data_IF_031849411600
#
_entry.id   IF_031849411600
#
_cell.length_a   1.000
_cell.length_b   1.000
_cell.length_c   1.000
_cell.angle_alpha   90.00
_cell.angle_beta   90.00
_cell.angle_gamma   90.00
#
_symmetry.space_group_name_H-M   'P 1'
#
loop_
_entity.id
_entity.type
_entity.pdbx_description
1 polymer ?
#
# COMPACT_ATOMS: atom_id res chain seq x y z
N UNK A 1 5.18 -13.68 49.08
CA UNK A 1 5.38 -12.93 47.61
C UNK A 1 6.76 -13.20 47.19
N UNK A 2 6.61 -13.44 46.05
CA UNK A 2 8.08 -14.01 44.89
C UNK A 2 8.43 -12.35 44.78
N UNK A 3 9.83 -12.37 44.83
CA UNK A 3 10.32 -10.70 44.23
C UNK A 3 10.32 -10.40 42.67
N UNK A 4 9.48 -10.13 42.11
CA UNK A 4 9.65 -9.93 40.53
C UNK A 4 10.78 -8.49 40.08
N UNK A 5 11.31 -9.14 39.60
CA UNK A 5 12.69 -7.86 39.03
C UNK A 5 11.93 -6.89 37.93
N UNK A 6 11.95 -5.72 38.35
CA UNK A 6 11.81 -4.33 37.41
C UNK A 6 12.44 -4.32 36.22
N UNK A 7 12.38 -5.09 34.68
CA UNK A 7 12.89 -5.05 33.84
C UNK A 7 12.97 -3.49 33.21
N UNK A 8 11.81 -2.54 32.94
CA UNK A 8 11.58 -1.21 32.32
C UNK A 8 11.60 -0.56 33.73
N UNK A 9 13.11 0.02 33.81
CA UNK A 9 13.06 0.67 34.92
C UNK A 9 14.00 2.06 34.40
N UNK A 10 14.07 3.25 35.24
CA UNK A 10 14.39 4.52 34.66
C UNK A 10 15.80 4.66 33.95
N UNK A 11 16.52 3.84 34.48
CA UNK A 11 17.99 3.33 33.60
C UNK A 11 17.85 3.30 32.59
N UNK A 12 17.06 2.23 32.59
CA UNK A 12 16.53 2.04 30.92
C UNK A 12 16.12 2.67 29.52
N UNK A 13 15.08 3.58 30.28
CA UNK A 13 14.91 4.65 29.14
C UNK A 13 15.65 5.40 29.00
N UNK A 14 16.57 6.15 29.96
CA UNK A 14 17.72 6.98 29.57
C UNK A 14 18.81 6.48 28.78
N UNK A 15 18.61 4.97 28.69
CA UNK A 15 19.08 4.61 27.37
C UNK A 15 18.76 4.35 26.12
N UNK A 16 17.58 4.09 25.93
CA UNK A 16 16.32 3.79 24.65
C UNK A 16 16.86 4.71 23.88
N UNK A 17 17.32 3.78 22.98
CA UNK A 17 17.94 4.86 21.36
C UNK A 17 16.18 4.61 20.76
N UNK A 18 15.82 5.70 20.26
CA UNK A 18 14.34 5.61 19.73
C UNK A 18 14.32 5.26 18.92
N UNK A 19 14.45 4.26 17.69
CA UNK A 19 14.65 4.22 16.14
C UNK A 19 13.00 5.41 15.60
N UNK A 20 14.03 5.96 13.92
CA UNK A 20 12.84 6.77 13.34
C UNK A 20 11.46 6.86 13.27
N UNK A 21 11.08 7.56 13.41
CA UNK A 21 9.43 7.31 13.48
C UNK A 21 8.62 6.32 12.39
N UNK A 22 8.78 6.44 11.25
CA UNK A 22 8.55 5.54 10.01
C UNK A 22 8.99 3.71 10.32
N UNK A 23 10.10 3.82 11.00
CA UNK A 23 11.00 2.63 11.32
C UNK A 23 9.53 1.97 12.51
N UNK A 24 9.07 2.69 13.78
CA UNK A 24 8.40 2.43 14.89
C UNK A 24 7.03 2.14 13.92
N UNK A 25 6.67 2.90 13.12
CA UNK A 25 5.34 2.53 12.33
C UNK A 25 5.58 1.72 11.17
N UNK A 26 6.42 1.11 11.05
CA UNK A 26 6.61 -0.36 10.23
C UNK A 26 6.51 0.28 8.65
N UNK A 27 6.39 1.62 8.66
CA UNK A 27 5.96 1.89 7.01
C UNK A 27 7.23 2.03 6.15
N UNK A 28 8.44 1.84 6.73
CA UNK A 28 10.03 2.13 6.20
C UNK A 28 10.88 0.93 6.58
N UNK A 29 11.35 0.19 5.40
CA UNK A 29 12.52 -0.37 5.71
C UNK A 29 13.31 1.02 5.09
N UNK A 30 14.61 1.21 5.85
CA UNK A 30 15.79 2.24 5.44
C UNK A 30 17.12 1.92 5.41
N UNK A 31 17.09 0.27 5.28
CA UNK A 31 18.40 -0.11 4.39
C UNK A 31 18.02 -0.16 3.06
N UNK A 32 17.14 -0.52 2.76
CA UNK A 32 16.22 -0.33 1.52
C UNK A 32 16.17 0.54 0.26
N UNK A 33 15.75 1.35 1.27
CA UNK A 33 15.56 3.15 0.98
C UNK A 33 16.36 3.64 0.79
N UNK A 34 18.04 3.41 1.97
CA UNK A 34 19.08 4.01 1.45
C UNK A 34 19.72 3.39 -0.12
N UNK A 35 19.46 2.15 -1.07
CA UNK A 35 20.06 1.61 -1.61
C UNK A 35 19.21 2.59 -2.86
N UNK A 36 18.21 2.13 -2.58
CA UNK A 36 17.17 2.78 -3.83
C UNK A 36 17.63 4.31 -4.12
N UNK A 37 17.61 5.33 -3.38
CA UNK A 37 17.64 6.78 -3.17
C UNK A 37 18.92 7.11 -3.81
N UNK A 38 20.26 6.39 -3.08
CA UNK A 38 21.35 6.73 -3.32
C UNK A 38 21.44 6.87 -4.87
N UNK A 39 22.72 7.84 -5.52
CA UNK A 39 22.56 7.94 -7.23
C UNK A 39 24.22 8.05 -6.94
N UNK A 40 24.99 8.05 -7.82
CA UNK A 40 26.49 8.85 -7.75
C UNK A 40 26.81 10.19 -7.90
N UNK A 41 27.43 10.61 -6.97
CA UNK A 41 27.71 12.08 -7.28
C UNK A 41 27.56 12.64 -8.34
N UNK A 42 28.50 12.14 -9.42
CA UNK A 42 28.69 12.95 -10.89
C UNK A 42 27.59 13.14 -11.75
N UNK A 43 26.29 12.72 -10.85
CA UNK A 43 25.31 12.78 -11.57
C UNK A 43 24.88 14.27 -11.19
N UNK A 44 24.93 14.70 -9.94
CA UNK A 44 24.64 16.45 -9.31
C UNK A 44 23.10 16.15 -9.30
N UNK A 45 22.56 16.99 -9.43
CA UNK A 45 20.87 16.93 -9.20
C UNK A 45 19.80 16.41 -10.25
N UNK A 46 20.27 15.53 -11.41
CA UNK A 46 19.68 14.87 -11.87
C UNK A 46 18.50 14.25 -11.38
N UNK A 47 17.43 14.80 -11.22
CA UNK A 47 16.73 13.63 -10.46
C UNK A 47 16.12 12.32 -11.33
N UNK A 48 16.04 11.20 -10.56
CA UNK A 48 15.11 10.00 -11.10
C UNK A 48 13.81 9.98 -11.73
N UNK A 49 13.74 10.30 -13.17
CA UNK A 49 12.08 10.31 -13.59
C UNK A 49 11.70 8.73 -13.91
N UNK A 50 10.61 8.93 -13.84
CA UNK A 50 9.78 8.00 -14.64
C UNK A 50 8.38 8.38 -15.65
N UNK A 51 8.63 7.70 -17.09
CA UNK A 51 7.58 7.90 -17.90
C UNK A 51 7.67 6.81 -19.23
N UNK A 52 6.88 6.32 -20.22
CA UNK A 52 7.22 5.59 -21.31
C UNK A 52 6.15 5.44 -22.18
N UNK A 53 6.63 4.08 -23.44
CA UNK A 53 5.96 3.86 -24.56
C UNK A 53 6.65 2.34 -25.02
N UNK A 54 5.90 1.47 -25.04
CA UNK A 54 4.79 0.98 -25.56
C UNK A 54 4.41 -0.85 -25.54
N UNK A 55 3.61 -1.16 -25.89
CA UNK A 55 2.91 -3.03 -26.05
C UNK A 55 2.83 -3.94 -24.91
N UNK A 56 2.04 -4.83 -24.99
CA UNK A 56 1.21 -5.34 -23.87
C UNK A 56 1.16 -7.31 -23.93
N UNK A 57 2.73 -7.54 -24.72
CA UNK A 57 2.21 -9.05 -25.26
C UNK A 57 2.46 -9.95 -24.23
N UNK A 58 2.33 -9.83 -23.33
CA UNK A 58 3.10 -10.77 -21.65
C UNK A 58 4.87 -11.22 -21.78
N UNK A 59 5.14 -11.60 -22.97
CA UNK A 59 6.53 -11.81 -23.16
C UNK A 59 7.53 -10.13 -22.08
N UNK A 60 8.95 -10.89 -22.35
CA UNK A 60 10.19 -10.48 -21.31
C UNK A 60 10.90 -9.20 -22.21
N UNK A 61 9.60 -7.85 -22.02
CA UNK A 61 10.36 -6.51 -22.97
C UNK A 61 11.12 -5.88 -21.93
N UNK A 62 12.46 -6.14 -22.75
CA UNK A 62 13.30 -4.88 -22.41
C UNK A 62 13.35 -3.65 -23.21
N UNK A 63 13.14 -2.31 -23.00
CA UNK A 63 13.42 -1.40 -23.95
C UNK A 63 14.77 -1.11 -23.92
N UNK A 64 15.61 -2.12 -25.30
CA UNK A 64 17.24 -1.50 -25.34
C UNK A 64 16.92 0.27 -26.22
N UNK A 65 18.17 0.54 -26.30
CA UNK A 65 18.06 1.94 -26.81
C UNK A 65 17.88 1.53 -28.11
N UNK A 66 16.45 2.39 -28.88
CA UNK A 66 16.42 2.39 -30.18
C UNK A 66 17.09 3.81 -30.35
N UNK A 67 17.23 3.74 -32.14
CA UNK A 67 18.38 4.74 -32.72
C UNK A 67 17.60 6.37 -32.42
N UNK A 68 16.87 6.77 -31.36
CA UNK A 68 15.90 7.79 -31.49
C UNK A 68 16.61 8.96 -30.26
N UNK A 69 16.56 10.03 -30.14
CA UNK A 69 17.11 11.06 -29.91
C UNK A 69 17.02 11.34 -28.47
N UNK A 70 16.18 10.51 -27.38
CA UNK A 70 15.78 10.52 -26.04
C UNK A 70 15.75 9.12 -25.31
N UNK A 71 17.06 8.65 -24.64
CA UNK A 71 16.51 7.26 -23.94
C UNK A 71 15.67 7.56 -23.23
N UNK A 72 15.03 6.20 -22.78
CA UNK A 72 13.45 5.96 -22.20
C UNK A 72 14.00 5.63 -20.30
N UNK A 73 13.20 6.55 -19.48
CA UNK A 73 13.47 6.86 -18.52
C UNK A 73 13.23 5.82 -17.18
N UNK A 74 14.53 5.69 -17.06
CA UNK A 74 14.47 4.21 -15.75
C UNK A 74 13.94 4.38 -14.50
N UNK A 75 12.80 3.53 -13.94
CA UNK A 75 12.25 3.46 -13.09
C UNK A 75 12.74 2.22 -11.80
N UNK A 76 12.61 2.84 -10.74
CA UNK A 76 12.77 1.73 -9.95
C UNK A 76 11.85 1.35 -8.90
N UNK A 77 10.71 -0.13 -9.30
CA UNK A 77 10.22 -0.91 -8.98
C UNK A 77 9.16 0.12 -8.43
N UNK A 78 7.49 -0.35 -9.14
CA UNK A 78 6.75 -0.15 -9.14
C UNK A 78 6.04 -1.05 -8.52
N UNK A 79 4.51 -1.33 -7.46
CA UNK A 79 4.08 -1.96 -7.19
C UNK A 79 3.19 -3.19 -7.90
N UNK A 80 3.17 -2.38 -9.54
CA UNK A 80 2.59 -3.26 -10.48
C UNK A 80 3.97 -2.88 -11.48
N UNK A 81 4.62 -4.01 -11.59
CA UNK A 81 5.53 -4.33 -12.43
C UNK A 81 5.04 -3.97 -14.17
N UNK A 82 4.23 -5.31 -14.60
CA UNK A 82 4.12 -5.62 -15.50
C UNK A 82 3.63 -4.27 -16.59
N UNK A 83 2.11 -4.17 -15.61
CA UNK A 83 1.18 -2.66 -16.93
C UNK A 83 2.08 -1.74 -16.63
N UNK A 84 3.26 -1.14 -15.86
CA UNK A 84 4.53 -0.06 -16.04
C UNK A 84 5.06 -0.28 -17.28
N UNK A 85 5.41 -1.31 -17.45
CA UNK A 85 6.68 -1.75 -18.29
C UNK A 85 5.63 -2.05 -19.53
N UNK A 86 4.71 -2.18 -19.68
CA UNK A 86 3.60 -2.55 -20.81
C UNK A 86 2.90 -0.71 -21.55
N UNK A 87 2.77 -0.13 -20.34
CA UNK A 87 3.03 1.17 -20.18
C UNK A 87 4.35 2.31 -20.56
N UNK A 88 5.29 1.31 -21.03
CA UNK A 88 6.54 1.54 -21.39
C UNK A 88 7.70 2.25 -21.03
N UNK A 89 7.59 2.15 -19.34
CA UNK A 89 8.23 2.28 -18.41
C UNK A 89 9.94 1.44 -18.25
N UNK A 90 10.83 1.89 -18.82
CA UNK A 90 11.88 0.83 -18.75
C UNK A 90 12.25 0.79 -16.96
N UNK A 91 11.95 -0.17 -16.44
CA UNK A 91 12.66 -1.08 -15.37
C UNK A 91 13.13 -2.17 -15.80
N UNK A 92 14.55 -2.10 -15.31
CA UNK A 92 15.53 -2.89 -15.25
C UNK A 92 14.78 -4.19 -14.23
N UNK A 93 14.28 -5.60 -14.32
CA UNK A 93 13.74 -6.70 -14.15
C UNK A 93 13.69 -7.92 -14.43
N UNK A 94 13.49 -8.88 -14.25
CA UNK A 94 13.64 -10.12 -14.84
C UNK A 94 12.33 -10.97 -14.51
N UNK A 95 12.06 -12.12 -15.03
CA UNK A 95 11.00 -12.79 -15.03
C UNK A 95 10.34 -13.58 -13.87
N UNK A 96 11.31 -13.96 -13.19
CA UNK A 96 11.34 -14.85 -11.92
C UNK A 96 10.05 -14.43 -11.05
N UNK A 97 9.79 -13.18 -10.34
CA UNK A 97 8.73 -12.72 -10.33
C UNK A 97 7.52 -12.67 -10.60
N UNK A 98 7.10 -13.29 -11.91
CA UNK A 98 6.12 -13.38 -12.64
C UNK A 98 5.31 -14.79 -12.46
N UNK A 99 3.89 -14.46 -12.52
CA UNK A 99 3.52 -15.22 -12.88
C UNK A 99 3.48 -16.52 -13.85
N UNK A 100 3.30 -17.91 -14.46
CA UNK A 100 3.90 -18.62 -15.05
C UNK A 100 5.77 -19.28 -14.93
N UNK A 101 6.40 -18.62 -14.14
CA UNK A 101 7.65 -18.48 -13.63
C UNK A 101 7.65 -20.20 -13.08
N UNK A 102 8.69 -21.20 -13.30
CA UNK A 102 8.74 -22.07 -12.91
C UNK A 102 10.30 -22.35 -12.34
N UNK A 103 10.50 -22.25 -11.69
CA UNK A 103 12.01 -22.70 -11.44
C UNK A 103 12.75 -24.19 -11.30
N UNK A 104 13.56 -24.13 -12.12
CA UNK A 104 14.28 -25.66 -12.53
C UNK A 104 14.26 -26.27 -11.26
N UNK A 105 14.12 -27.57 -11.50
CA UNK A 105 13.89 -28.42 -10.36
C UNK A 105 15.70 -28.90 -10.02
N UNK A 106 16.37 -28.80 -11.18
CA UNK A 106 18.08 -29.04 -11.06
C UNK A 106 18.74 -27.94 -10.48
N UNK A 107 19.85 -27.60 -9.98
CA UNK A 107 20.92 -26.78 -9.42
C UNK A 107 21.71 -26.17 -10.95
N UNK A 108 21.07 -25.67 -12.05
CA UNK A 108 21.75 -25.66 -13.30
C UNK A 108 20.91 -25.69 -14.19
N UNK A 109 19.51 -26.38 -14.13
CA UNK A 109 18.41 -26.37 -15.25
C UNK A 109 18.04 -24.90 -15.75
N UNK A 110 17.37 -25.59 -16.72
CA UNK A 110 16.86 -23.79 -17.55
C UNK A 110 15.45 -23.47 -16.74
N UNK A 111 15.14 -22.05 -16.39
CA UNK A 111 14.19 -21.95 -16.00
C UNK A 111 12.97 -21.23 -17.00
N UNK A 112 11.97 -22.18 -16.89
CA UNK A 112 10.59 -21.92 -17.73
C UNK A 112 9.93 -20.86 -17.26
N UNK A 113 9.30 -20.07 -18.34
CA UNK A 113 8.38 -18.96 -18.09
C UNK A 113 7.67 -19.10 -19.01
N UNK A 114 6.65 -19.43 -18.43
CA UNK A 114 5.07 -19.57 -19.34
C UNK A 114 4.51 -17.57 -19.42
N UNK A 115 4.38 -17.43 -20.83
CA UNK A 115 4.21 -16.35 -21.26
C UNK A 115 2.36 -16.12 -20.99
N UNK A 116 1.67 -17.64 -22.11
CA UNK A 116 0.12 -17.36 -21.67
C UNK A 116 -0.29 -17.66 -19.91
N UNK A 117 0.15 -18.35 -19.19
CA UNK A 117 -0.43 -18.17 -17.78
C UNK A 117 -0.21 -17.00 -17.41
N UNK A 118 0.72 -15.65 -17.77
CA UNK A 118 1.36 -14.40 -17.36
C UNK A 118 -0.08 -13.80 -18.23
N UNK A 119 -0.34 -13.99 -19.42
CA UNK A 119 -1.25 -13.10 -20.09
C UNK A 119 -3.00 -13.52 -19.62
N UNK A 120 -3.29 -14.72 -19.10
CA UNK A 120 -4.49 -15.14 -18.13
C UNK A 120 -4.45 -14.49 -16.93
N UNK A 121 -3.19 -14.11 -16.06
CA UNK A 121 -3.59 -13.81 -14.84
C UNK A 121 -3.79 -12.08 -15.13
N UNK A 122 -3.47 -11.61 -16.28
CA UNK A 122 -3.60 -10.08 -16.43
C UNK A 122 -4.84 -9.64 -16.69
N UNK A 123 -5.82 -10.55 -17.38
CA UNK A 123 -7.11 -10.46 -18.09
C UNK A 123 -7.97 -11.27 -16.89
N UNK A 124 -7.43 -11.55 -15.89
CA UNK A 124 -8.64 -12.11 -14.81
C UNK A 124 -8.72 -13.52 -15.16
N UNK A 125 -8.54 -14.47 -15.65
CA UNK A 125 -8.86 -15.42 -16.30
C UNK A 125 -9.28 -16.51 -14.84
N UNK A 126 -7.81 -16.55 -14.01
CA UNK A 126 -8.47 -17.25 -12.72
C UNK A 126 -9.33 -16.63 -11.97
N UNK A 127 -9.86 -15.23 -12.30
CA UNK A 127 -11.39 -15.03 -11.36
C UNK A 127 -12.42 -15.58 -12.01
N UNK A 128 -12.66 -15.55 -13.31
CA UNK A 128 -13.07 -15.97 -14.41
C UNK A 128 -13.62 -17.68 -13.88
N UNK A 129 -12.09 -18.34 -13.97
CA UNK A 129 -12.65 -20.16 -13.45
C UNK A 129 -12.64 -20.26 -11.92
N UNK A 130 -12.72 -19.20 -10.91
CA UNK A 130 -12.80 -19.36 -9.74
C UNK A 130 -14.58 -18.49 -9.52
N UNK A 131 -14.61 -18.39 -10.16
CA UNK A 131 -16.46 -18.13 -10.49
C UNK A 131 -17.52 -18.96 -10.66
N UNK A 132 -16.81 -19.53 -11.95
CA UNK A 132 -17.18 -20.91 -12.74
C UNK A 132 -17.09 -21.79 -11.57
N UNK A 133 -16.34 -22.45 -11.02
CA UNK A 133 -16.07 -23.33 -9.69
C UNK A 133 -16.88 -23.08 -8.74
N UNK A 134 -17.29 -21.84 -8.08
CA UNK A 134 -18.17 -21.38 -7.13
C UNK A 134 -19.02 -21.79 -7.19
N UNK A 135 -19.59 -21.49 -8.47
CA UNK A 135 -21.11 -21.15 -9.29
C UNK A 135 -21.43 -22.81 -9.25
N UNK A 136 -20.63 -23.82 -9.45
CA UNK A 136 -20.75 -24.73 -9.63
C UNK A 136 -20.90 -25.60 -8.18
N UNK A 137 -19.86 -25.56 -7.51
CA UNK A 137 -19.91 -26.14 -6.26
C UNK A 137 -20.18 -25.62 -4.67
N UNK A 138 -20.39 -24.29 -4.58
CA UNK A 138 -20.82 -23.49 -3.25
C UNK A 138 -21.35 -22.14 -3.64
N UNK A 139 -22.63 -22.10 -4.31
CA UNK A 139 -23.67 -21.00 -4.99
C UNK A 139 -23.86 -19.91 -3.77
N UNK A 140 -23.76 -20.16 -2.36
CA UNK A 140 -23.75 -19.37 -1.49
C UNK A 140 -22.39 -18.71 -0.74
N UNK A 141 -20.96 -19.18 -1.32
CA UNK A 141 -19.89 -18.76 -1.20
C UNK A 141 -19.67 -17.93 -2.28
N UNK A 142 -20.40 -18.41 -3.46
CA UNK A 142 -20.25 -17.72 -4.68
C UNK A 142 -21.09 -16.06 -4.29
N UNK A 143 -22.17 -16.37 -3.90
CA UNK A 143 -22.83 -14.76 -3.71
C UNK A 143 -22.06 -13.85 -2.39
N UNK A 144 -21.32 -14.63 -1.90
CA UNK A 144 -20.66 -13.75 -0.34
C UNK A 144 -19.53 -13.16 -1.18
N UNK A 145 -18.81 -13.80 -2.16
CA UNK A 145 -17.36 -13.26 -2.68
C UNK A 145 -17.66 -12.88 -3.63
N UNK A 146 -18.77 -12.94 -4.55
CA UNK A 146 -19.07 -11.81 -5.48
C UNK A 146 -20.16 -11.21 -6.00
N UNK A 147 -20.86 -10.92 -4.61
CA UNK A 147 -21.92 -9.53 -4.41
C UNK A 147 -21.82 -8.66 -5.29
N UNK A 148 -20.68 -7.94 -5.19
CA UNK A 148 -20.32 -6.63 -5.60
C UNK A 148 -20.19 -6.66 -7.77
N UNK A 149 -19.80 -7.97 -7.83
CA UNK A 149 -19.65 -8.24 -9.67
C UNK A 149 -21.95 -8.48 -9.82
N UNK A 150 -22.20 -9.14 -8.90
CA UNK A 150 -23.79 -9.44 -9.09
C UNK A 150 -24.41 -8.12 -9.17
N UNK A 151 -24.12 -7.49 -7.76
CA UNK A 151 -24.40 -5.92 -7.80
C UNK A 151 -24.62 -4.87 -9.24
N UNK A 152 -23.01 -4.96 -10.09
CA UNK A 152 -23.02 -4.01 -10.82
C UNK A 152 -23.03 -5.19 -12.36
N UNK A 153 -23.76 -6.66 -12.40
CA UNK A 153 -24.35 -7.29 -13.54
C UNK A 153 -22.71 -8.30 -13.94
N UNK A 154 -21.81 -7.81 -13.55
CA UNK A 154 -19.95 -8.66 -14.11
C UNK A 154 -20.56 -10.11 -13.98
N UNK A 155 -20.04 -10.68 -14.81
CA UNK A 155 -20.33 -12.81 -14.35
C UNK A 155 -18.97 -12.57 -15.67
N UNK A 156 -18.63 -13.78 -15.55
CA UNK A 156 -17.36 -14.68 -15.98
C UNK A 156 -16.77 -14.52 -17.37
N UNK A 157 -17.81 -14.04 -18.44
CA UNK A 157 -17.33 -14.12 -20.05
C UNK A 157 -17.42 -12.55 -19.76
N UNK A 158 -17.79 -11.74 -19.30
CA UNK A 158 -17.36 -10.10 -19.31
C UNK A 158 -16.15 -9.69 -18.42
N UNK A 159 -15.49 -10.84 -18.22
CA UNK A 159 -14.33 -10.40 -17.05
C UNK A 159 -13.06 -9.80 -18.35
N UNK A 160 -12.60 -10.37 -19.61
CA UNK A 160 -12.04 -10.51 -19.87
C UNK A 160 -11.99 -9.16 -20.99
N UNK A 161 -13.11 -9.13 -21.31
CA UNK A 161 -13.77 -7.83 -21.96
C UNK A 161 -13.63 -6.57 -21.03
N UNK A 162 -14.00 -6.67 -19.97
CA UNK A 162 -13.67 -5.32 -18.82
C UNK A 162 -12.52 -5.04 -19.04
N UNK A 163 -11.46 -5.51 -18.80
CA UNK A 163 -9.98 -5.71 -18.77
C UNK A 163 -9.76 -4.96 -20.10
N UNK A 164 -9.82 -5.61 -21.66
CA UNK A 164 -9.25 -4.92 -22.51
C UNK A 164 -9.87 -3.68 -22.43
N UNK A 165 -11.30 -3.27 -22.14
CA UNK A 165 -11.64 -2.38 -22.77
C UNK A 165 -11.27 -1.07 -21.80
N UNK A 166 -10.80 -1.26 -20.56
CA UNK A 166 -10.22 -0.66 -19.70
C UNK A 166 -8.69 -0.21 -19.96
N UNK A 167 -7.99 -1.22 -20.53
CA UNK A 167 -6.78 -0.90 -21.00
C UNK A 167 -6.76 0.17 -21.68
N UNK A 168 -7.87 0.27 -23.38
CA UNK A 168 -8.37 1.08 -24.34
C UNK A 168 -8.62 2.06 -23.87
N UNK A 169 -9.69 2.47 -22.70
CA UNK A 169 -10.44 3.52 -22.25
C UNK A 169 -9.15 4.69 -21.71
N UNK A 170 -7.70 3.71 -20.61
CA UNK A 170 -6.38 4.51 -20.16
C UNK A 170 -5.48 4.64 -21.21
N UNK A 171 -5.53 4.28 -22.04
CA UNK A 171 -4.27 4.55 -23.87
C UNK A 171 -5.35 5.69 -24.35
N UNK A 172 -6.71 6.16 -24.24
CA UNK A 172 -7.15 6.74 -24.77
C UNK A 172 -7.20 8.29 -24.14
N UNK A 173 -7.11 8.49 -23.22
CA UNK A 173 -7.51 9.17 -21.60
C UNK A 173 -6.39 8.62 -20.71
N UNK A 174 -5.10 8.95 -20.21
CA UNK A 174 -4.40 8.92 -19.27
C UNK A 174 -4.17 9.71 -18.29
N UNK A 175 -4.99 10.87 -18.24
CA UNK A 175 -5.50 12.09 -17.10
C UNK A 175 -6.15 11.57 -16.15
N UNK A 176 -5.33 11.32 -14.75
CA UNK A 176 -6.38 11.58 -13.67
C UNK A 176 -7.34 12.47 -13.37
N UNK A 177 -8.81 12.78 -13.68
CA UNK A 177 -9.65 13.47 -13.27
C UNK A 177 -9.54 13.72 -11.47
N UNK A 178 -9.10 15.14 -10.75
CA UNK A 178 -8.85 15.68 -9.90
C UNK A 178 -9.98 15.77 -8.97
N UNK A 179 -10.48 14.86 -8.00
CA UNK A 179 -11.67 14.35 -7.45
C UNK A 179 -12.19 15.66 -7.08
N UNK A 180 -13.33 16.35 -7.14
CA UNK A 180 -13.30 17.51 -6.11
C UNK A 180 -13.15 17.37 -4.43
N UNK A 181 -12.75 19.02 -4.34
CA UNK A 181 -12.45 18.72 -2.74
C UNK A 181 -13.88 19.05 -2.33
N UNK A 182 -14.15 18.09 -1.10
CA UNK A 182 -15.30 18.41 -0.48
C UNK A 182 -14.77 19.59 0.54
N UNK A 183 -14.74 20.73 0.40
CA UNK A 183 -14.13 21.66 1.16
C UNK A 183 -14.94 21.70 2.76
N UNK A 184 -14.73 20.81 3.34
CA UNK A 184 -15.41 20.80 4.35
C UNK A 184 -15.13 21.50 5.48
N UNK A 185 -15.78 22.67 6.32
CA UNK A 185 -15.04 23.46 7.57
C UNK A 185 -15.10 22.78 8.41
N UNK A 186 -14.79 22.84 9.79
CA UNK A 186 -14.93 22.40 11.03
C UNK A 186 -15.21 23.46 11.73
N UNK A 187 -15.96 23.26 12.39
CA UNK A 187 -16.24 24.44 13.85
C UNK A 187 -16.13 23.84 15.06
N UNK A 188 -15.60 24.53 16.44
CA UNK A 188 -15.28 23.42 17.38
C UNK A 188 -16.26 24.20 18.15
N UNK A 189 -16.60 22.59 18.85
CA UNK A 189 -17.35 22.99 20.45
C UNK A 189 -16.17 21.99 21.86
N UNK A 190 -15.74 22.50 22.60
CA UNK A 190 -15.14 22.36 23.44
C UNK A 190 -14.06 21.22 22.91
N UNK A 191 -14.25 19.76 23.37
CA UNK A 191 -12.86 18.79 23.23
C UNK A 191 -13.72 18.21 22.08
N UNK A 192 -14.55 18.42 21.33
CA UNK A 192 -14.80 17.79 19.91
C UNK A 192 -14.69 19.04 18.54
N UNK A 193 -14.68 17.97 17.75
CA UNK A 193 -14.81 19.30 16.37
C UNK A 193 -15.93 18.55 15.53
N UNK A 194 -16.62 19.19 15.34
CA UNK A 194 -17.77 19.00 14.57
C UNK A 194 -17.48 19.34 12.65
N UNK A 195 -17.66 18.40 11.73
CA UNK A 195 -17.08 18.55 10.01
C UNK A 195 -18.59 19.43 9.85
N UNK A 196 -18.80 19.93 8.66
CA UNK A 196 -20.27 20.72 7.96
C UNK A 196 -20.87 19.19 7.33
N UNK A 197 -20.17 18.16 7.09
CA UNK A 197 -20.55 16.92 6.69
C UNK A 197 -21.45 15.79 7.79
N UNK A 198 -21.74 16.77 9.06
CA UNK A 198 -21.92 16.21 10.14
C UNK A 198 -21.43 15.43 11.13
N UNK A 199 -20.22 14.99 10.36
CA UNK A 199 -19.26 13.98 11.19
C UNK A 199 -18.62 14.55 12.51
N UNK A 200 -18.79 14.42 13.93
CA UNK A 200 -18.33 14.64 15.02
C UNK A 200 -16.91 13.80 15.13
N UNK A 201 -15.78 13.87 15.64
CA UNK A 201 -14.90 13.78 16.06
C UNK A 201 -14.51 14.43 17.45
N UNK A 202 -14.11 13.87 18.44
CA UNK A 202 -13.32 13.84 19.70
C UNK A 202 -11.65 14.47 19.27
N UNK A 203 -11.54 15.56 19.70
CA UNK A 203 -9.30 16.44 19.56
C UNK A 203 -9.76 16.84 21.01
N UNK A 204 -9.54 16.10 21.66
CA UNK A 204 -9.17 16.66 23.24
C UNK A 204 -7.90 17.50 23.31
N UNK A 205 -8.31 18.34 24.38
CA UNK A 205 -6.79 19.21 24.56
C UNK A 205 -5.77 18.72 25.79
N UNK A 206 -5.23 18.97 25.49
CA UNK A 206 -3.83 18.54 26.71
C UNK A 206 -4.58 19.54 27.61
N UNK A 207 -4.39 18.51 28.99
CA UNK A 207 -5.20 19.35 30.71
C UNK A 207 -3.88 20.32 30.49
N UNK A 208 -4.26 21.62 31.40
CA UNK A 208 -3.60 22.35 31.68
C UNK A 208 -2.37 22.56 32.96
N UNK A 209 -1.45 22.76 33.67
CA UNK A 209 -0.85 22.68 34.51
C UNK A 209 -2.01 22.84 35.97
N UNK A 210 -2.76 24.09 36.20
CA UNK A 210 -3.81 23.92 37.43
C UNK A 210 -4.74 23.28 37.38
N UNK A 211 -5.40 22.72 36.15
CA UNK A 211 -6.30 21.43 36.12
C UNK A 211 -5.58 20.15 36.30
N UNK A 212 -3.97 20.16 36.44
CA UNK A 212 -3.29 18.92 36.68
C UNK A 212 -3.10 19.20 38.26
N UNK A 213 -2.96 20.02 38.67
CA UNK A 213 -2.83 20.63 40.11
C UNK A 213 -4.30 20.29 41.53
N UNK A 214 -5.18 20.84 40.56
CA UNK A 214 -6.02 20.37 41.03
C UNK A 214 -6.86 19.16 41.30
N UNK A 215 -6.84 18.42 39.80
CA UNK A 215 -6.97 16.80 39.58
C UNK A 215 -6.04 15.94 41.02
N UNK A 216 -4.70 16.61 41.32
CA UNK A 216 -3.78 15.74 42.35
C UNK A 216 -4.80 15.92 43.48
N UNK A 217 -4.40 16.93 43.95
CA UNK A 217 -5.30 17.73 45.11
C UNK A 217 -6.65 17.14 45.47
N UNK A 218 -7.75 17.33 44.84
CA UNK A 218 -8.66 16.12 44.61
C UNK A 218 -8.46 14.60 44.83
N UNK A 219 -7.41 14.31 44.42
CA UNK A 219 -7.41 12.73 44.32
C UNK A 219 -6.40 13.04 46.00
N UNK A 220 -5.69 13.55 46.19
CA UNK A 220 -5.11 14.06 48.00
C UNK A 220 -6.36 13.40 48.97
N UNK A 221 -7.46 14.43 48.74
CA UNK A 221 -8.45 14.58 49.89
C UNK A 221 -9.43 13.44 49.60
N UNK A 222 -9.50 13.20 48.56
CA UNK A 222 -10.60 12.03 48.58
C UNK A 222 -9.72 10.36 49.49
N UNK A 223 -8.62 10.22 49.31
CA UNK A 223 -7.25 9.44 49.80
C UNK A 223 -7.68 9.39 50.97
N UNK A 224 -7.35 11.02 51.64
CA UNK A 224 -7.45 11.42 53.04
C UNK A 224 -8.51 10.73 54.14
N UNK A 225 -10.14 11.40 53.39
CA UNK A 225 -11.32 10.79 53.34
C UNK A 225 -11.52 9.34 53.86
N UNK A 226 -11.16 8.70 52.67
CA UNK A 226 -11.46 7.19 52.47
C UNK A 226 -10.65 6.78 54.11
N UNK A 227 -9.18 6.96 54.16
CA UNK A 227 -8.36 6.84 55.55
C UNK A 227 -8.99 7.13 56.97
N UNK A 228 -9.83 7.97 56.92
CA UNK A 228 -10.51 8.42 57.88
C UNK A 228 -12.04 8.17 58.07
N UNK A 229 -12.35 7.05 57.29
CA UNK A 229 -13.85 6.62 57.15
C UNK A 229 -13.16 4.66 57.02
N UNK A 230 -12.13 4.31 57.06
CA UNK A 230 -11.99 3.27 57.51
C UNK A 230 -11.13 2.96 58.98
#
# INVERSE_FOLDING_TARGET
MAFVKVLKNAAYFKRFQVARRRRREGKTDYHARRRMVRQDKNKLNNHKYRLGKEGLDGEDYHIEDEESDQRPSCAFWTLALKGAVDGGLHIPHSTKNFPGFKAADEKGGESEYDAEAHKEKIFGNHVKEYMEMLQEEDPTKYEAHFSKYIENGIDAEKMEDMYTEAHEKIREDPEGEKAEKKDITYEKDGDTMKASDGTEHARSRKITLEQRREKVAAKIAAAQAKMMEE
#
